data_IF_683817090544
#
_entry.id   IF_683817090544
#
_cell.length_a   1.000
_cell.length_b   1.000
_cell.length_c   1.000
_cell.angle_alpha   90.00
_cell.angle_beta   90.00
_cell.angle_gamma   90.00
#
_symmetry.space_group_name_H-M   'P 1'
#
loop_
_entity.id
_entity.type
_entity.pdbx_description
1 polymer ?
#
# COMPACT_ATOMS: atom_id res chain seq x y z
N UNK A 1 6.29 19.84 -8.22
CA UNK A 1 6.59 18.39 -8.26
C UNK A 1 4.99 18.03 -8.49
N UNK A 2 4.89 16.97 -9.13
CA UNK A 2 3.66 16.27 -9.27
C UNK A 2 3.79 14.94 -8.38
N UNK A 3 3.28 15.41 -7.50
CA UNK A 3 2.79 14.26 -6.80
C UNK A 3 1.08 13.58 -7.26
N UNK A 4 1.15 11.85 -7.44
CA UNK A 4 -0.03 11.34 -7.66
C UNK A 4 -0.29 10.76 -6.49
N UNK A 5 -1.83 10.70 -6.02
CA UNK A 5 -2.76 10.26 -5.06
C UNK A 5 -3.32 9.15 -5.57
N UNK A 6 -3.03 7.94 -5.65
CA UNK A 6 -3.81 7.37 -6.11
C UNK A 6 -4.50 5.91 -5.30
N UNK A 7 -6.09 6.38 -5.29
CA UNK A 7 -6.76 5.88 -4.23
C UNK A 7 -7.21 4.59 -4.87
N UNK A 8 -6.96 3.48 -4.75
CA UNK A 8 -7.20 2.61 -4.75
C UNK A 8 -8.86 2.17 -4.52
N UNK A 9 -9.91 2.54 -4.29
CA UNK A 9 -10.64 2.42 -3.69
C UNK A 9 -11.43 1.34 -4.16
N UNK A 10 -11.34 -0.23 -4.19
CA UNK A 10 -11.75 -1.15 -4.18
C UNK A 10 -11.32 -2.21 -3.27
N UNK A 11 -10.35 -2.37 -2.77
CA UNK A 11 -9.64 -3.49 -2.34
C UNK A 11 -10.07 -3.56 -1.08
N UNK A 12 -11.67 -4.06 -0.68
CA UNK A 12 -11.84 -4.76 0.48
C UNK A 12 -11.15 -5.67 0.70
N UNK A 13 -10.11 -5.96 1.93
CA UNK A 13 -9.41 -7.08 2.57
C UNK A 13 -10.17 -8.00 2.34
N UNK A 14 -9.67 -9.01 1.25
CA UNK A 14 -10.35 -10.48 1.26
C UNK A 14 -9.46 -10.97 2.54
N UNK A 15 -10.57 -12.17 3.56
CA UNK A 15 -10.16 -13.08 4.54
C UNK A 15 -9.34 -14.38 3.09
N UNK A 16 -9.88 -14.26 2.23
CA UNK A 16 -8.55 -15.20 1.94
C UNK A 16 -7.95 -15.24 0.74
N UNK A 17 -6.35 -15.36 1.19
CA UNK A 17 -4.98 -14.98 0.84
C UNK A 17 -4.64 -15.07 -0.14
N UNK A 18 -5.48 -15.94 -1.54
CA UNK A 18 -5.12 -16.49 -2.86
C UNK A 18 -6.04 -15.08 -3.91
N UNK A 19 -7.47 -14.74 -3.24
CA UNK A 19 -8.43 -14.07 -3.81
C UNK A 19 -7.77 -12.52 -3.21
N UNK A 20 -7.25 -11.93 -1.99
CA UNK A 20 -6.07 -10.71 -1.70
C UNK A 20 -4.81 -10.74 -2.25
N UNK A 21 -4.42 -11.93 -2.86
CA UNK A 21 -3.19 -11.77 -3.45
C UNK A 21 -3.90 -11.16 -5.28
N UNK A 22 -4.40 -11.69 -5.33
CA UNK A 22 -5.36 -11.15 -6.52
C UNK A 22 -5.91 -9.82 -7.27
N UNK A 23 -6.71 -9.38 -5.85
CA UNK A 23 -7.16 -8.15 -5.79
C UNK A 23 -5.57 -6.81 -5.35
N UNK A 24 -4.74 -6.98 -5.09
CA UNK A 24 -3.36 -6.97 -4.83
C UNK A 24 -2.39 -6.73 -6.22
N UNK A 25 -2.70 -7.68 -7.48
CA UNK A 25 -1.89 -7.64 -8.12
C UNK A 25 -2.67 -6.60 -9.44
N UNK A 26 -4.03 -7.08 -9.39
CA UNK A 26 -4.71 -6.32 -10.27
C UNK A 26 -4.56 -4.37 -10.38
N UNK A 27 -4.42 -4.15 -8.63
CA UNK A 27 -4.06 -3.14 -8.23
C UNK A 27 -2.98 -2.52 -8.55
N UNK A 28 -1.86 -3.28 -8.55
CA UNK A 28 -0.50 -3.42 -9.17
C UNK A 28 -0.60 -2.53 -10.36
N UNK A 29 -1.09 -3.50 -11.77
CA UNK A 29 -1.67 -3.47 -12.75
C UNK A 29 -1.85 -2.44 -13.16
N UNK A 30 -2.99 -2.18 -12.38
CA UNK A 30 -3.81 -0.51 -13.36
C UNK A 30 -2.58 0.70 -12.62
N UNK A 31 -1.67 0.41 -11.44
CA UNK A 31 -1.38 1.96 -11.01
C UNK A 31 0.48 1.72 -12.27
N UNK A 32 0.52 0.71 -12.32
CA UNK A 32 1.79 0.40 -13.76
C UNK A 32 1.12 0.59 -15.13
N UNK A 33 0.13 0.91 -15.48
CA UNK A 33 -1.08 1.18 -16.65
C UNK A 33 -0.79 2.56 -16.77
N UNK A 34 -1.28 3.41 -15.67
CA UNK A 34 -1.23 4.85 -15.49
C UNK A 34 0.16 5.30 -15.34
N UNK A 35 0.73 5.11 -14.82
CA UNK A 35 2.19 5.32 -14.19
C UNK A 35 2.74 5.74 -15.68
N UNK A 36 2.85 4.02 -16.50
CA UNK A 36 3.12 4.08 -17.86
C UNK A 36 2.86 5.49 -19.02
N UNK A 37 1.85 5.58 -19.03
CA UNK A 37 0.54 6.08 -19.62
C UNK A 37 1.36 7.55 -19.83
N UNK A 38 1.65 8.34 -18.07
CA UNK A 38 2.43 9.24 -17.81
C UNK A 38 3.69 9.02 -18.18
N UNK A 39 4.32 8.26 -18.65
CA UNK A 39 5.88 8.53 -19.47
C UNK A 39 6.85 8.16 -18.11
N UNK A 40 6.04 7.16 -16.92
CA UNK A 40 7.35 7.48 -15.38
C UNK A 40 7.55 5.83 -16.48
N UNK A 41 9.37 5.75 -15.80
CA UNK A 41 9.58 4.42 -15.81
C UNK A 41 9.46 3.23 -14.71
N UNK A 42 8.42 3.66 -13.76
CA UNK A 42 8.14 3.39 -12.33
C UNK A 42 7.38 4.45 -11.39
N UNK A 43 7.23 3.88 -10.24
CA UNK A 43 7.17 4.12 -9.21
C UNK A 43 7.95 4.10 -7.68
N UNK A 44 7.90 5.02 -6.44
CA UNK A 44 7.91 4.89 -5.35
C UNK A 44 7.19 4.79 -4.25
N UNK A 45 6.50 3.94 -3.69
CA UNK A 45 5.27 4.40 -2.45
C UNK A 45 6.33 5.36 -1.78
N UNK A 46 5.15 6.29 -1.38
CA UNK A 46 6.15 6.92 -0.48
C UNK A 46 4.67 7.11 1.16
N UNK A 47 3.84 6.18 1.03
CA UNK A 47 2.99 5.86 1.84
C UNK A 47 1.87 4.14 1.51
N UNK A 48 1.63 3.78 2.70
CA UNK A 48 1.29 2.65 2.50
C UNK A 48 0.32 1.79 3.48
N UNK A 49 -0.92 1.91 3.81
CA UNK A 49 -1.64 1.73 4.81
C UNK A 49 -2.98 1.43 4.54
N UNK A 50 -3.58 0.44 5.58
CA UNK A 50 -4.81 0.24 5.81
C UNK A 50 -6.21 1.19 6.62
N UNK A 51 -7.17 1.35 5.76
CA UNK A 51 -7.88 2.32 6.56
C UNK A 51 -9.43 1.81 6.09
N UNK A 52 -10.42 1.60 7.35
CA UNK A 52 -11.34 1.57 6.86
C UNK A 52 -11.49 0.19 6.06
N UNK A 53 -10.66 -0.83 6.44
CA UNK A 53 -10.68 -2.66 5.32
C UNK A 53 -10.33 -1.84 3.84
N UNK A 54 -9.27 -0.86 3.36
CA UNK A 54 -9.11 -0.25 2.19
C UNK A 54 -7.91 0.11 1.98
N UNK A 55 -6.83 -0.79 0.98
CA UNK A 55 -5.87 -0.29 1.28
C UNK A 55 -4.97 0.55 0.47
N UNK A 56 -4.53 1.56 0.98
CA UNK A 56 -4.17 3.06 0.45
C UNK A 56 -3.09 3.07 0.26
N UNK A 57 -2.80 3.76 -0.63
CA UNK A 57 -1.48 3.79 -1.82
C UNK A 57 -0.80 4.71 -2.19
N UNK A 58 0.19 5.98 -1.49
CA UNK A 58 0.88 7.16 -2.35
C UNK A 58 1.86 6.72 -2.91
N UNK A 59 1.96 7.40 -4.41
CA UNK A 59 2.89 7.05 -5.35
C UNK A 59 3.44 8.64 -5.56
N UNK A 60 5.10 8.20 -6.11
CA UNK A 60 5.94 9.10 -6.73
C UNK A 60 6.51 8.94 -8.06
N UNK A 61 7.24 9.49 -8.73
CA UNK A 61 7.91 8.59 -10.32
C UNK A 61 9.16 8.24 -9.43
N UNK A 62 9.54 6.98 -9.74
CA UNK A 62 10.39 6.03 -9.55
C UNK A 62 11.14 5.34 -10.91
N UNK A 63 11.95 4.85 -10.79
CA UNK A 63 12.87 3.85 -11.68
C UNK A 63 12.17 2.38 -11.75
N UNK A 64 11.55 2.26 -11.18
CA UNK A 64 11.14 0.48 -11.16
C UNK A 64 9.49 0.80 -10.99
N UNK A 65 9.32 -0.33 -11.79
CA UNK A 65 7.62 -1.25 -11.51
C UNK A 65 6.81 -1.61 -10.19
N UNK A 66 6.33 -1.12 -9.81
CA UNK A 66 5.51 -1.38 -8.73
C UNK A 66 5.29 -2.80 -8.70
N UNK A 67 5.63 -3.68 -7.69
CA UNK A 67 5.41 -5.40 -7.14
C UNK A 67 5.06 -5.56 -6.28
N UNK A 68 4.33 -6.88 -6.26
CA UNK A 68 3.85 -7.58 -5.01
C UNK A 68 4.90 -7.57 -4.12
N UNK A 69 6.00 -8.06 -4.33
CA UNK A 69 7.12 -8.46 -3.44
C UNK A 69 7.52 -7.06 -3.22
N UNK A 70 7.68 -5.56 -3.64
CA UNK A 70 7.67 -4.66 -2.61
C UNK A 70 6.93 -4.02 -1.96
N UNK A 71 5.63 -4.45 -1.89
CA UNK A 71 4.53 -3.84 -1.02
C UNK A 71 4.58 -4.93 0.16
N UNK A 72 5.06 -6.29 0.09
CA UNK A 72 5.07 -7.16 1.41
C UNK A 72 6.03 -5.98 2.22
N UNK A 73 7.85 -5.66 1.54
CA UNK A 73 8.46 -5.68 2.06
C UNK A 73 7.98 -3.90 3.02
N UNK A 74 7.41 -3.54 2.53
CA UNK A 74 7.26 -2.22 2.78
C UNK A 74 5.84 -2.14 3.78
N UNK A 75 5.10 -3.29 3.97
CA UNK A 75 4.35 -3.68 5.35
C UNK A 75 5.01 -4.18 6.29
N UNK A 76 6.01 -5.31 5.93
CA UNK A 76 6.43 -6.14 6.85
C UNK A 76 7.58 -4.64 7.52
N UNK A 77 8.08 -3.76 6.82
CA UNK A 77 9.12 -2.37 7.53
C UNK A 77 7.94 -1.39 8.42
N UNK A 78 6.71 -1.48 7.79
CA UNK A 78 5.90 -0.43 8.70
C UNK A 78 5.44 -1.53 10.02
N UNK A 79 5.18 -3.01 10.12
CA UNK A 79 4.97 -3.43 10.93
C UNK A 79 6.15 -3.89 12.06
N UNK A 80 7.12 -3.28 11.64
CA UNK A 80 8.32 -3.21 12.45
C UNK A 80 8.98 -1.90 13.04
N UNK A 81 7.71 -1.21 12.53
CA UNK A 81 7.89 0.31 13.05
C UNK A 81 6.65 0.84 13.64
N UNK A 82 6.33 0.17 13.94
CA UNK A 82 5.09 0.24 15.13
C UNK A 82 5.32 0.42 16.64
N UNK A 83 5.56 1.46 16.93
CA UNK A 83 5.92 1.57 18.79
C UNK A 83 4.81 0.96 19.05
N UNK A 84 4.79 -0.32 20.03
CA UNK A 84 4.17 -0.74 20.59
C UNK A 84 3.17 -0.18 21.21
N UNK A 85 2.18 0.12 20.69
CA UNK A 85 0.80 1.37 21.51
C UNK A 85 0.52 0.94 22.68
N UNK A 86 1.23 1.89 23.50
CA UNK A 86 0.73 1.64 25.16
C UNK A 86 -0.58 1.24 25.09
N UNK A 87 -0.57 0.23 26.19
CA UNK A 87 -1.98 -0.44 26.37
C UNK A 87 -2.32 0.92 27.45
N UNK A 88 -3.53 1.23 27.11
CA UNK A 88 -3.95 2.44 28.29
C UNK A 88 -3.73 1.81 29.85
N UNK A 89 -3.01 2.83 30.51
CA UNK A 89 -2.75 2.04 32.09
C UNK A 89 -4.31 1.45 32.36
N UNK A 90 -4.52 0.84 32.80
CA UNK A 90 -5.34 0.49 34.22
C UNK A 90 -5.40 0.94 35.14
N UNK A 91 -6.32 2.51 35.16
CA UNK A 91 -6.16 3.26 36.34
C UNK A 91 -7.64 1.84 37.16
N UNK A 92 -7.05 1.42 37.87
CA UNK A 92 -8.06 0.10 38.82
C UNK A 92 -7.50 0.99 39.91
N UNK A 93 -8.48 1.41 41.17
CA UNK A 93 -9.14 1.80 41.81
C UNK A 93 -8.19 2.72 42.84
#
# INVERSE_FOLDING_TARGET
>A
MSQYTAFATNCEISRDPEENTRRHQAMIDEVNELVGADGWRGVKVTHFATFSGHTVLQVEPGISPLTLDYLRRMKTAANTNTPEQSAPASNGD
#
